data_IF_620525158879
#
_entry.id   IF_620525158879
#
_cell.length_a   1.000
_cell.length_b   1.000
_cell.length_c   1.000
_cell.angle_alpha   90.00
_cell.angle_beta   90.00
_cell.angle_gamma   90.00
#
_symmetry.space_group_name_H-M   'P 1'
#
loop_
_entity.id
_entity.type
_entity.pdbx_description
1 polymer ?
#
# COMPACT_ATOMS: atom_id res chain seq x y z
N UNK A 1 3.05 -23.02 3.43
CA UNK A 1 2.42 -23.93 2.94
C UNK A 1 1.35 -24.01 1.91
N UNK A 2 1.07 -23.97 0.44
CA UNK A 2 0.00 -24.23 -0.30
C UNK A 2 -0.98 -25.37 -0.07
N UNK A 3 -2.05 -25.49 -0.37
CA UNK A 3 -3.08 -26.73 0.19
C UNK A 3 -2.98 -27.77 -0.92
N UNK A 4 -2.62 -29.00 -0.44
CA UNK A 4 -2.63 -29.90 -1.32
C UNK A 4 -3.39 -29.89 -2.81
N UNK A 5 -4.27 -29.74 -2.70
CA UNK A 5 -5.09 -28.95 -4.13
C UNK A 5 -4.40 -28.66 -5.17
N UNK A 6 -3.17 -27.92 -5.17
CA UNK A 6 -2.69 -27.38 -6.58
C UNK A 6 -1.76 -28.36 -7.06
N UNK A 7 -1.78 -29.83 -6.40
CA UNK A 7 -1.20 -31.09 -7.23
C UNK A 7 -1.92 -31.78 -8.54
N UNK A 8 -3.60 -31.44 -8.40
CA UNK A 8 -4.53 -32.00 -9.59
C UNK A 8 -4.79 -31.23 -10.66
N UNK A 9 -3.99 -29.96 -10.86
CA UNK A 9 -4.03 -29.53 -12.69
C UNK A 9 -2.92 -29.75 -13.02
N UNK A 10 -3.02 -30.53 -14.28
CA UNK A 10 -2.58 -31.07 -15.29
C UNK A 10 -1.39 -31.15 -15.33
N UNK A 11 0.28 -32.04 -15.69
CA UNK A 11 1.26 -31.47 -16.04
C UNK A 11 1.82 -30.76 -17.19
N UNK A 12 0.51 -30.35 -18.42
CA UNK A 12 0.69 -29.94 -19.71
C UNK A 12 1.22 -28.30 -19.16
N UNK A 13 1.48 -27.43 -20.17
CA UNK A 13 1.58 -25.85 -20.26
C UNK A 13 0.63 -25.21 -19.81
N UNK A 14 -0.47 -25.25 -20.07
CA UNK A 14 -2.15 -24.31 -19.52
C UNK A 14 -2.35 -24.78 -17.91
N UNK A 15 -2.19 -26.41 -17.72
CA UNK A 15 -2.22 -26.39 -15.82
C UNK A 15 -1.33 -25.62 -15.15
N UNK A 16 0.09 -25.99 -15.91
CA UNK A 16 1.49 -24.84 -14.75
C UNK A 16 0.75 -23.33 -15.16
N UNK A 17 0.37 -22.92 -15.84
CA UNK A 17 0.07 -21.17 -16.27
C UNK A 17 -1.54 -21.03 -15.16
N UNK A 18 -2.38 -22.05 -15.27
CA UNK A 18 -3.28 -21.82 -14.02
C UNK A 18 -2.57 -21.88 -12.63
N UNK A 19 -2.28 -22.81 -12.64
CA UNK A 19 -1.51 -23.05 -11.09
C UNK A 19 -0.69 -21.92 -10.49
N UNK A 20 0.38 -21.21 -11.80
CA UNK A 20 1.03 -20.02 -11.49
C UNK A 20 -0.11 -18.41 -11.08
N UNK A 21 -0.99 -18.66 -11.59
CA UNK A 21 -2.34 -17.36 -11.89
C UNK A 21 -2.81 -17.91 -10.47
N UNK A 22 -3.22 -19.13 -10.11
CA UNK A 22 -3.66 -19.54 -8.72
C UNK A 22 -3.15 -19.13 -7.51
N UNK A 23 -1.92 -19.35 -8.02
CA UNK A 23 -0.58 -19.01 -6.57
C UNK A 23 -0.76 -17.65 -6.61
N UNK A 24 -0.47 -16.46 -7.83
CA UNK A 24 -0.39 -15.54 -7.27
C UNK A 24 -1.73 -14.75 -6.91
N UNK A 25 -2.59 -15.10 -7.38
CA UNK A 25 -3.96 -14.87 -7.04
C UNK A 25 -3.89 -15.42 -5.12
N UNK A 26 -3.66 -16.02 -4.53
CA UNK A 26 -3.66 -16.55 -3.23
C UNK A 26 -2.73 -15.82 -2.40
N UNK A 27 -1.74 -15.79 -2.94
CA UNK A 27 -0.40 -15.07 -2.26
C UNK A 27 -0.49 -13.41 -2.18
N UNK A 28 -1.52 -12.40 -3.54
CA UNK A 28 -2.07 -11.15 -2.99
C UNK A 28 -2.94 -11.43 -2.22
N UNK A 29 -3.83 -12.06 -2.14
CA UNK A 29 -5.05 -11.91 -1.40
C UNK A 29 -4.44 -11.97 0.17
N UNK A 30 -3.27 -13.14 0.43
CA UNK A 30 -2.63 -12.95 1.94
C UNK A 30 -1.88 -11.82 2.28
N UNK A 31 -1.31 -11.16 0.87
CA UNK A 31 -0.17 -9.96 1.73
C UNK A 31 -1.88 -8.80 1.77
N UNK A 32 -2.76 -8.67 0.94
CA UNK A 32 -3.80 -7.52 1.82
C UNK A 32 -4.76 -8.09 2.09
N UNK A 33 -4.27 -9.29 3.27
CA UNK A 33 -5.14 -9.17 4.65
C UNK A 33 -6.03 -8.32 5.61
N UNK A 34 -5.05 -7.78 6.09
CA UNK A 34 -5.14 -6.37 6.79
C UNK A 34 -5.99 -5.33 6.17
N UNK A 35 -5.54 -4.75 5.08
CA UNK A 35 -6.39 -4.02 3.97
C UNK A 35 -7.31 -4.33 3.89
N UNK A 36 -7.19 -5.60 3.33
CA UNK A 36 -8.32 -6.12 2.59
C UNK A 36 -10.26 -6.32 3.88
N UNK A 37 -9.58 -7.08 4.66
CA UNK A 37 -10.46 -7.05 5.71
C UNK A 37 -10.89 -5.05 6.86
N UNK A 38 -10.02 -4.48 6.84
CA UNK A 38 -10.29 -3.28 6.71
C UNK A 38 -11.41 -2.54 5.97
N UNK A 39 -11.09 -2.85 4.68
CA UNK A 39 -12.01 -2.37 3.80
C UNK A 39 -13.59 -3.21 3.49
N UNK A 40 -13.40 -4.55 3.46
CA UNK A 40 -14.73 -5.02 4.12
C UNK A 40 -15.09 -4.82 5.24
N UNK A 41 -15.19 -3.98 6.16
CA UNK A 41 -15.49 -3.87 7.85
C UNK A 41 -16.24 -2.27 7.47
N UNK A 42 -15.39 -1.55 6.74
CA UNK A 42 -15.77 -0.01 6.30
C UNK A 42 -17.24 0.11 5.16
N UNK A 43 -16.92 -0.86 4.44
CA UNK A 43 -18.18 -1.58 3.64
C UNK A 43 -19.50 -2.32 4.29
N UNK A 44 -19.41 -2.98 5.01
CA UNK A 44 -20.00 -3.92 5.87
C UNK A 44 -20.86 -2.88 6.77
N UNK A 45 -19.93 -2.03 7.60
CA UNK A 45 -20.76 -1.11 8.52
C UNK A 45 -21.25 0.11 8.00
N UNK A 46 -21.30 0.48 6.75
CA UNK A 46 -22.14 0.95 6.00
C UNK A 46 -23.60 1.19 6.01
N UNK A 47 -23.79 -0.54 5.54
CA UNK A 47 -24.91 -1.31 5.60
C UNK A 47 -25.69 -1.62 7.28
N UNK A 48 -25.05 -2.22 7.68
CA UNK A 48 -25.47 -2.83 9.02
C UNK A 48 -25.18 -2.43 9.80
N UNK A 49 -24.32 -0.87 10.16
CA UNK A 49 -23.97 -0.50 11.54
C UNK A 49 -25.29 0.08 12.37
N UNK A 50 -25.64 -0.27 13.34
CA UNK A 50 -27.04 0.78 13.85
C UNK A 50 -26.78 1.95 14.33
N UNK A 51 -27.75 3.21 13.77
CA UNK A 51 -27.42 4.44 14.22
C UNK A 51 -27.48 4.64 15.82
N UNK A 52 -28.20 4.24 16.21
CA UNK A 52 -28.17 4.10 17.78
C UNK A 52 -27.49 3.64 18.67
N UNK A 53 -26.16 3.17 18.30
CA UNK A 53 -24.83 2.63 18.53
C UNK A 53 -24.33 3.13 19.47
N UNK A 54 -23.82 2.71 20.92
CA UNK A 54 -23.11 3.81 22.25
C UNK A 54 -21.83 3.68 21.66
N UNK A 55 -21.28 3.07 20.76
CA UNK A 55 -19.83 3.15 20.20
C UNK A 55 -20.33 3.73 18.35
N UNK A 56 -19.71 4.91 18.32
CA UNK A 56 -19.73 5.33 16.89
C UNK A 56 -19.40 4.63 16.03
N UNK A 57 -19.76 4.54 14.56
CA UNK A 57 -19.17 3.90 13.78
C UNK A 57 -17.50 3.67 13.81
N UNK A 58 -16.76 4.98 13.60
CA UNK A 58 -15.53 5.00 13.19
C UNK A 58 -14.58 4.72 14.69
N UNK A 59 -15.23 4.78 15.91
CA UNK A 59 -14.86 4.13 17.09
C UNK A 59 -14.48 2.96 16.31
N UNK A 60 -15.43 1.84 16.12
CA UNK A 60 -15.77 0.70 15.87
C UNK A 60 -14.85 0.23 15.28
N UNK A 61 -14.25 0.90 14.13
CA UNK A 61 -13.77 0.31 12.93
C UNK A 61 -11.94 1.08 13.30
N UNK A 62 -12.07 1.63 14.36
CA UNK A 62 -10.76 2.00 14.72
C UNK A 62 -10.12 0.93 15.99
N UNK A 63 -11.04 0.40 16.71
CA UNK A 63 -11.09 -0.58 17.92
C UNK A 63 -10.94 -2.28 16.99
N UNK A 64 -11.58 -1.88 16.27
CA UNK A 64 -11.32 -3.46 14.87
C UNK A 64 -10.06 -3.39 14.33
N UNK A 65 -9.78 -2.50 13.55
CA UNK A 65 -8.39 -2.21 13.22
C UNK A 65 -7.41 -2.56 14.13
N UNK A 66 -7.26 -2.14 15.37
CA UNK A 66 -6.09 -2.63 16.37
C UNK A 66 -6.58 -3.82 16.91
N UNK A 67 -7.81 -4.70 17.09
CA UNK A 67 -8.01 -5.78 17.63
C UNK A 67 -7.57 -6.85 15.92
N UNK A 68 -7.91 -6.49 14.84
CA UNK A 68 -7.07 -7.29 13.68
C UNK A 68 -5.41 -7.26 13.88
N UNK A 69 -5.19 -6.23 13.94
CA UNK A 69 -3.39 -5.61 14.17
C UNK A 69 -2.70 -6.98 15.38
N UNK A 70 -3.43 -7.03 16.30
CA UNK A 70 -3.34 -7.39 17.39
C UNK A 70 -3.53 -9.14 17.24
N UNK A 71 -4.36 -9.58 16.36
CA UNK A 71 -4.31 -10.82 16.28
C UNK A 71 -3.07 -11.50 15.23
N UNK A 72 -2.77 -10.40 13.95
CA UNK A 72 -2.55 -10.80 13.31
C UNK A 72 -0.70 -11.00 13.94
N UNK A 73 -0.58 -9.90 14.96
CA UNK A 73 0.71 -10.12 15.71
C UNK A 73 0.75 -11.56 16.58
N UNK A 74 -0.21 -12.25 17.05
CA UNK A 74 -0.78 -12.73 18.06
C UNK A 74 -0.43 -14.33 17.49
N UNK A 75 -1.12 -14.47 16.51
CA UNK A 75 -0.88 -15.91 15.07
C UNK A 75 -0.04 -15.42 14.36
N UNK A 76 1.16 -14.52 14.33
CA UNK A 76 2.20 -14.40 13.84
C UNK A 76 2.35 -14.58 12.10
N UNK A 77 1.03 -14.17 11.60
CA UNK A 77 0.56 -13.47 10.49
C UNK A 77 1.34 -12.16 9.69
N UNK A 78 1.71 -11.39 11.04
CA UNK A 78 2.90 -10.36 10.82
C UNK A 78 3.74 -10.37 11.77
N UNK A 79 5.07 -9.78 10.77
CA UNK A 79 6.33 -9.91 11.99
C UNK A 79 6.65 -8.31 12.92
N UNK A 80 6.91 -8.52 14.12
CA UNK A 80 7.40 -6.99 14.33
C UNK A 80 7.85 -6.14 13.98
N UNK A 81 8.65 -6.46 12.18
CA UNK A 81 9.25 -5.41 11.81
C UNK A 81 8.10 -5.02 10.70
N UNK A 82 7.23 -5.84 10.39
CA UNK A 82 6.10 -5.44 9.93
C UNK A 82 5.41 -4.15 10.02
N UNK A 83 4.59 -4.80 11.52
CA UNK A 83 4.32 -3.93 12.92
C UNK A 83 4.37 -2.68 12.96
N UNK A 84 6.00 -2.40 13.19
CA UNK A 84 7.04 -1.26 12.71
C UNK A 84 6.79 -0.15 11.70
N UNK A 85 6.53 -1.03 10.41
CA UNK A 85 6.51 -0.36 8.93
C UNK A 85 4.41 0.47 9.55
N UNK A 86 3.97 -0.55 10.14
CA UNK A 86 2.15 -0.22 10.76
C UNK A 86 2.40 1.35 11.10
N UNK A 87 3.24 1.00 12.12
CA UNK A 87 3.05 2.51 13.14
C UNK A 87 3.65 3.38 12.54
N UNK A 88 4.96 3.24 11.49
CA UNK A 88 5.50 4.50 10.61
C UNK A 88 3.96 5.09 9.41
N UNK A 89 3.59 4.33 9.40
CA UNK A 89 2.55 4.62 8.18
C UNK A 89 1.53 5.14 8.92
N UNK A 90 1.23 4.28 10.53
CA UNK A 90 0.05 5.30 11.11
C UNK A 90 0.18 6.46 11.14
N UNK A 91 1.60 6.95 11.67
CA UNK A 91 1.70 8.42 12.41
C UNK A 91 2.08 9.19 11.34
N UNK A 92 2.85 8.94 10.03
CA UNK A 92 2.74 10.00 8.90
C UNK A 92 1.26 10.01 8.17
N UNK A 93 0.55 9.02 7.99
CA UNK A 93 -0.51 9.21 7.06
C UNK A 93 -1.73 9.92 7.91
N UNK A 94 -2.00 9.79 9.64
CA UNK A 94 -2.39 10.59 10.13
C UNK A 94 -2.06 12.27 10.31
N UNK A 95 -0.64 12.41 10.09
CA UNK A 95 0.11 13.73 10.15
C UNK A 95 -0.88 14.42 8.66
N UNK A 96 -1.07 13.58 7.83
CA UNK A 96 -1.03 13.70 6.03
C UNK A 96 -2.84 13.94 6.30
N UNK A 97 -3.55 13.18 6.85
CA UNK A 97 -5.17 13.75 7.21
C UNK A 97 -5.45 15.02 7.98
N UNK A 98 -4.62 15.12 8.82
CA UNK A 98 -4.67 16.22 10.05
C UNK A 98 -4.54 17.30 8.95
N UNK A 99 -3.25 17.77 8.26
CA UNK A 99 -3.22 18.50 7.25
C UNK A 99 -4.95 18.90 6.07
N UNK A 100 -4.70 17.58 5.52
CA UNK A 100 -5.42 17.47 4.08
C UNK A 100 -7.42 17.72 4.50
N UNK A 101 -7.55 17.40 5.47
CA UNK A 101 -8.68 17.78 6.47
C UNK A 101 -9.14 19.18 6.55
N UNK A 102 -7.67 19.87 7.32
CA UNK A 102 -8.00 21.30 7.73
C UNK A 102 -8.35 22.02 5.91
N UNK A 103 -7.40 21.50 5.18
CA UNK A 103 -7.32 22.35 3.89
C UNK A 103 -8.36 22.26 3.06
N UNK A 104 -9.83 21.15 3.94
CA UNK A 104 -10.54 20.83 3.21
C UNK A 104 -10.75 20.04 1.78
N UNK A 105 -9.96 19.06 1.74
CA UNK A 105 -9.63 18.37 0.50
C UNK A 105 -10.56 17.18 0.70
N UNK A 106 -10.97 16.69 1.80
CA UNK A 106 -11.70 15.54 2.05
C UNK A 106 -12.56 15.75 3.60
N UNK A 107 -13.57 15.56 4.15
CA UNK A 107 -14.15 15.09 5.09
C UNK A 107 -14.95 14.17 5.39
N UNK A 108 -15.08 13.78 6.88
CA UNK A 108 -15.14 12.69 7.72
C UNK A 108 -16.45 13.15 8.80
N UNK A 109 -17.45 12.91 7.51
CA UNK A 109 -19.12 13.16 8.20
C UNK A 109 -19.64 12.84 9.72
N UNK A 110 -18.62 11.41 10.17
CA UNK A 110 -19.42 11.11 11.25
C UNK A 110 -18.82 11.37 12.18
N UNK A 111 -19.32 11.25 13.89
CA UNK A 111 -18.71 11.90 14.77
C UNK A 111 -17.65 10.55 15.91
N UNK A 112 -16.67 10.75 16.21
CA UNK A 112 -15.57 9.67 16.42
C UNK A 112 -15.36 10.03 18.21
N UNK A 113 -15.33 9.70 19.07
CA UNK A 113 -14.67 9.73 20.10
C UNK A 113 -12.48 9.34 20.18
N UNK A 114 -12.46 8.47 19.00
CA UNK A 114 -11.12 8.19 19.10
C UNK A 114 -10.61 9.25 17.69
N UNK A 115 -10.28 10.40 17.73
CA UNK A 115 -10.30 11.50 17.29
C UNK A 115 -8.71 12.19 17.44
N UNK A 116 -8.58 13.05 15.95
CA UNK A 116 -7.41 14.20 16.42
C UNK A 116 -7.60 15.58 15.95
N UNK A 117 -8.22 16.51 16.10
CA UNK A 117 -8.97 17.31 15.53
C UNK A 117 -10.16 16.59 14.19
N UNK A 118 -10.04 17.00 13.33
CA UNK A 118 -11.41 16.57 12.61
C UNK A 118 -11.01 15.36 11.92
N UNK A 119 -10.41 14.31 12.56
CA UNK A 119 -9.30 13.10 11.83
C UNK A 119 -10.08 12.20 12.86
N UNK A 120 -10.40 11.21 12.24
CA UNK A 120 -10.37 9.55 12.93
C UNK A 120 -9.55 9.01 13.12
N UNK A 121 -9.18 8.20 14.42
CA UNK A 121 -7.84 7.41 14.00
C UNK A 121 -7.77 6.23 13.49
N UNK A 122 -8.90 5.40 12.66
CA UNK A 122 -8.93 4.47 12.05
C UNK A 122 -8.35 4.89 10.90
N UNK A 123 -8.24 5.77 10.27
CA UNK A 123 -7.09 6.22 9.01
C UNK A 123 -6.64 6.22 9.00
N UNK A 124 -5.27 6.31 10.30
CA UNK A 124 -3.78 6.34 9.88
C UNK A 124 -3.60 4.36 9.63
N UNK A 125 -4.69 3.83 10.10
CA UNK A 125 -4.82 2.37 9.53
C UNK A 125 -4.79 1.73 8.19
N UNK A 126 -5.43 2.80 7.63
CA UNK A 126 -6.10 2.97 5.89
C UNK A 126 -4.25 3.04 5.11
N UNK A 127 -3.74 4.02 5.80
CA UNK A 127 -2.27 3.86 5.05
C UNK A 127 -1.36 3.14 5.48
N UNK A 128 -1.51 2.14 6.96
CA UNK A 128 -0.56 1.17 7.63
C UNK A 128 -1.17 0.03 6.96
N UNK A 129 -2.58 0.42 6.05
CA UNK A 129 -2.98 -1.05 5.73
C UNK A 129 -2.07 -1.25 4.13
N UNK A 130 -1.34 -0.03 3.37
CA UNK A 130 -0.36 0.47 2.26
C UNK A 130 0.77 -0.91 2.93
N UNK A 131 1.21 -0.08 3.77
CA UNK A 131 2.74 -0.30 4.34
C UNK A 131 2.50 -2.49 4.98
N UNK A 132 1.73 -2.71 5.09
CA UNK A 132 1.67 -4.23 5.54
C UNK A 132 1.47 -4.70 4.46
N UNK A 133 1.26 -4.36 3.38
CA UNK A 133 0.65 -5.07 2.07
C UNK A 133 2.54 -5.25 1.28
N UNK A 134 2.74 -3.95 1.57
CA UNK A 134 4.45 -3.94 0.62
C UNK A 134 5.16 -4.68 1.50
N UNK A 135 5.39 -4.71 3.19
CA UNK A 135 5.91 -4.93 3.49
C UNK A 135 6.11 -6.83 3.14
N UNK A 136 4.85 -7.38 3.20
CA UNK A 136 4.34 -8.79 3.28
C UNK A 136 4.83 -8.94 1.34
N UNK A 137 4.38 -8.72 0.62
CA UNK A 137 4.10 -9.01 -0.44
C UNK A 137 5.91 -9.11 -0.98
N UNK A 138 6.59 -8.23 -1.10
CA UNK A 138 8.01 -8.29 -0.78
C UNK A 138 8.76 -9.46 -0.09
N UNK A 139 8.15 -10.06 1.09
CA UNK A 139 8.70 -11.15 1.44
C UNK A 139 8.38 -12.41 0.80
N UNK A 140 6.93 -12.41 0.70
CA UNK A 140 6.40 -13.70 -0.14
C UNK A 140 6.66 -14.22 -1.18
N UNK A 141 6.48 -13.26 -2.33
CA UNK A 141 7.35 -13.12 -3.36
C UNK A 141 8.49 -13.12 -3.83
N UNK A 142 9.45 -12.90 -2.24
CA UNK A 142 10.88 -12.89 -2.48
C UNK A 142 11.88 -11.63 -3.28
N UNK A 143 10.86 -10.72 -3.18
CA UNK A 143 11.49 -9.67 -4.67
C UNK A 143 12.94 -8.98 -4.05
N UNK A 144 13.33 -8.84 -5.55
CA UNK A 144 15.08 -8.38 -6.03
C UNK A 144 14.70 -7.92 -6.85
N UNK A 145 16.18 -6.80 -6.80
CA UNK A 145 15.75 -5.47 -7.90
C UNK A 145 16.99 -5.81 -8.61
N UNK A 146 17.00 -5.24 -9.57
CA UNK A 146 17.65 -4.69 -10.66
C UNK A 146 18.19 -3.25 -10.88
N UNK A 147 19.34 -2.76 -11.05
CA UNK A 147 19.35 -1.04 -11.23
C UNK A 147 19.07 -0.43 -10.08
N UNK A 148 18.79 -0.66 -9.21
CA UNK A 148 17.82 0.43 -8.36
C UNK A 148 18.39 1.64 -7.74
N UNK A 149 18.30 2.72 -7.65
CA UNK A 149 18.93 4.05 -7.61
C UNK A 149 19.48 3.90 -6.17
N UNK A 150 20.33 4.79 -5.95
CA UNK A 150 21.02 5.08 -4.01
C UNK A 150 19.75 5.34 -3.85
N UNK A 151 20.04 4.70 -2.49
CA UNK A 151 18.67 4.47 -1.20
C UNK A 151 18.90 6.69 -1.03
N UNK A 152 19.76 7.30 -1.18
CA UNK A 152 19.30 8.79 -0.44
C UNK A 152 19.17 9.49 -1.56
N UNK A 153 18.93 9.06 -3.12
CA UNK A 153 18.23 9.88 -4.56
C UNK A 153 16.73 9.33 -4.22
N UNK A 154 16.13 8.28 -3.57
CA UNK A 154 15.51 7.63 -3.19
C UNK A 154 14.27 8.54 -2.19
N UNK A 155 15.30 8.23 -0.83
CA UNK A 155 14.70 9.29 0.12
C UNK A 155 14.58 10.85 0.09
N UNK A 156 15.09 11.93 -0.91
CA UNK A 156 15.18 13.00 -1.23
C UNK A 156 14.14 13.12 -2.27
N UNK A 157 13.49 12.24 -3.30
CA UNK A 157 12.57 12.14 -4.01
C UNK A 157 11.35 11.65 -3.43
N UNK A 158 11.40 10.94 -2.80
CA UNK A 158 10.30 10.83 -1.62
C UNK A 158 9.79 12.18 -0.51
N UNK A 159 10.82 12.70 -0.30
CA UNK A 159 10.68 13.87 0.58
C UNK A 159 10.19 14.89 -0.40
N UNK A 160 10.85 15.18 -1.46
CA UNK A 160 10.05 16.20 -2.54
C UNK A 160 8.45 15.80 -3.06
N UNK A 161 8.15 14.09 -2.76
CA UNK A 161 7.05 14.26 -3.10
C UNK A 161 6.05 14.58 -2.30
N UNK A 162 6.37 13.99 -0.62
CA UNK A 162 5.77 14.99 0.24
C UNK A 162 5.51 15.92 0.05
N UNK A 163 6.87 16.97 0.63
CA UNK A 163 6.48 18.23 0.67
C UNK A 163 5.80 18.92 -0.68
N UNK A 164 5.53 18.34 -1.70
CA UNK A 164 4.32 19.25 -3.02
C UNK A 164 3.65 18.38 -2.21
N UNK A 165 3.25 17.62 -1.58
CA UNK A 165 2.01 16.87 -1.58
C UNK A 165 0.68 17.95 -0.33
N UNK A 166 1.89 19.19 0.43
CA UNK A 166 1.15 19.53 1.54
C UNK A 166 1.43 21.28 0.15
N UNK A 167 2.70 21.66 -0.02
CA UNK A 167 3.11 22.74 -0.31
C UNK A 167 2.13 23.61 -1.91
N UNK A 168 1.28 22.02 -2.39
CA UNK A 168 0.93 22.49 -3.78
C UNK A 168 -0.50 23.09 -3.73
N UNK A 169 -1.01 23.31 -2.30
CA UNK A 169 -1.88 24.58 -2.05
C UNK A 169 -1.44 26.04 -1.64
N UNK A 170 -0.17 26.43 -1.60
CA UNK A 170 0.49 27.63 -1.78
C UNK A 170 1.32 27.71 -2.71
N UNK A 171 2.18 27.07 -3.22
CA UNK A 171 3.07 27.48 -4.28
C UNK A 171 2.32 26.58 -5.79
N UNK A 172 3.22 26.42 -6.78
CA UNK A 172 3.07 26.01 -8.08
C UNK A 172 3.11 24.59 -7.95
N UNK A 173 2.00 23.82 -8.34
CA UNK A 173 2.26 22.42 -8.07
C UNK A 173 3.10 21.37 -9.53
N UNK A 174 4.42 21.16 -9.10
CA UNK A 174 5.66 20.28 -9.43
C UNK A 174 5.23 19.10 -9.69
N UNK A 175 3.98 18.48 -10.01
CA UNK A 175 3.64 17.12 -10.07
C UNK A 175 4.30 16.28 -11.37
N UNK A 176 3.90 17.16 -12.20
CA UNK A 176 4.74 16.93 -13.60
C UNK A 176 5.80 16.57 -13.30
N UNK A 177 6.69 17.62 -12.77
CA UNK A 177 8.13 17.29 -12.34
C UNK A 177 8.78 16.35 -11.62
N UNK A 178 7.78 15.58 -10.16
CA UNK A 178 7.72 14.70 -10.25
C UNK A 178 7.84 13.40 -10.78
N UNK A 179 6.63 13.53 -11.67
CA UNK A 179 6.63 12.03 -12.84
C UNK A 179 7.92 11.53 -13.56
N UNK A 180 8.24 13.22 -14.52
CA UNK A 180 9.52 13.04 -15.25
C UNK A 180 10.56 12.05 -14.10
N UNK A 181 10.96 12.61 -13.00
CA UNK A 181 11.97 12.31 -11.79
C UNK A 181 11.90 11.18 -11.53
N UNK A 182 10.23 10.27 -11.39
CA UNK A 182 10.05 8.92 -11.11
C UNK A 182 10.60 8.16 -12.51
N UNK A 183 10.38 8.53 -13.94
CA UNK A 183 10.51 7.51 -14.80
C UNK A 183 12.43 7.96 -15.10
N UNK A 184 13.19 9.33 -14.14
CA UNK A 184 14.33 9.07 -14.51
C UNK A 184 15.29 8.37 -13.56
N UNK A 185 14.46 8.15 -12.42
CA UNK A 185 15.07 7.26 -11.26
C UNK A 185 14.27 5.52 -11.63
N UNK A 186 13.53 5.66 -11.80
CA UNK A 186 13.18 3.91 -11.62
C UNK A 186 12.92 3.69 -12.64
N UNK A 187 12.98 4.00 -14.19
CA UNK A 187 13.00 3.94 -15.60
C UNK A 187 13.35 2.29 -15.77
N UNK A 188 14.82 2.39 -15.11
CA UNK A 188 15.48 0.81 -15.58
C UNK A 188 15.53 0.20 -14.77
N UNK A 189 14.39 0.38 -13.61
CA UNK A 189 14.73 -0.70 -12.55
C UNK A 189 13.21 -1.90 -12.77
N UNK A 190 13.89 -3.13 -12.40
CA UNK A 190 13.05 -3.93 -12.43
C UNK A 190 13.01 -4.82 -11.26
N UNK A 191 11.64 -5.38 -11.01
CA UNK A 191 11.52 -6.11 -9.65
C UNK A 191 11.44 -8.03 -10.34
N UNK A 192 12.09 -8.66 -9.70
CA UNK A 192 12.03 -10.08 -9.80
C UNK A 192 11.28 -10.25 -8.65
N UNK A 193 10.60 -11.56 -9.09
CA UNK A 193 9.45 -12.06 -7.66
C UNK A 193 9.52 -13.20 -8.20
N UNK A 194 8.96 -14.30 -7.29
CA UNK A 194 8.70 -15.75 -7.38
C UNK A 194 7.31 -16.17 -6.75
N UNK A 195 6.08 -16.68 -7.99
CA UNK A 195 5.07 -17.17 -7.45
C UNK A 195 5.04 -18.80 -7.02
N UNK A 196 5.45 -19.10 -8.04
CA UNK A 196 5.35 -20.97 -7.82
C UNK A 196 6.23 -21.43 -8.19
N UNK A 197 6.40 -21.90 -9.08
CA UNK A 197 7.51 -22.31 -10.01
C UNK A 197 8.66 -21.61 -10.50
N UNK A 198 8.01 -20.27 -10.95
CA UNK A 198 8.77 -19.77 -11.82
C UNK A 198 8.93 -18.27 -11.07
N UNK A 199 10.36 -17.97 -11.81
CA UNK A 199 10.56 -16.64 -11.68
C UNK A 199 9.97 -15.50 -12.61
N UNK A 200 9.38 -13.95 -12.18
CA UNK A 200 9.29 -13.53 -13.05
C UNK A 200 9.86 -11.91 -13.11
N UNK A 201 9.49 -10.95 -13.49
CA UNK A 201 9.85 -9.61 -13.46
C UNK A 201 9.12 -8.87 -14.40
N UNK A 202 9.11 -7.45 -13.93
CA UNK A 202 8.37 -6.30 -14.25
C UNK A 202 8.85 -4.76 -14.51
N UNK A 203 8.74 -4.54 -14.93
CA UNK A 203 9.03 -2.91 -14.69
C UNK A 203 8.60 -2.24 -13.44
N UNK A 204 9.49 -1.80 -12.46
CA UNK A 204 9.09 -1.46 -11.13
C UNK A 204 8.22 0.12 -11.02
N UNK A 205 8.08 0.47 -11.87
CA UNK A 205 6.97 1.62 -12.41
C UNK A 205 5.49 0.98 -12.68
N UNK A 206 5.75 -0.21 -13.69
CA UNK A 206 4.32 -1.16 -13.49
C UNK A 206 4.02 -1.44 -12.27
N UNK A 207 4.76 -1.73 -11.48
CA UNK A 207 4.14 -1.98 -9.93
C UNK A 207 3.47 -1.37 -9.44
N UNK A 208 4.26 0.15 -9.19
CA UNK A 208 4.09 1.50 -8.54
C UNK A 208 2.57 1.58 -9.37
N UNK A 209 2.49 1.90 -10.58
CA UNK A 209 0.99 2.05 -11.01
C UNK A 209 -0.25 0.81 -10.66
N UNK A 210 -0.12 -0.47 -10.58
CA UNK A 210 -0.85 -1.22 -10.07
C UNK A 210 -1.37 -1.00 -8.80
N UNK A 211 -0.28 -1.02 -8.24
CA UNK A 211 -0.68 -0.59 -6.62
C UNK A 211 -1.71 0.33 -6.19
N UNK A 212 -1.29 1.16 -6.93
CA UNK A 212 -1.67 2.50 -7.30
C UNK A 212 -3.20 2.64 -7.35
N UNK A 213 -3.54 1.87 -8.51
CA UNK A 213 -4.79 1.28 -9.22
C UNK A 213 -5.77 0.77 -8.00
N UNK A 214 -5.21 -0.13 -7.68
CA UNK A 214 -5.78 -0.99 -6.42
C UNK A 214 -6.03 0.17 -5.47
N UNK A 215 -5.44 0.92 -4.55
CA UNK A 215 -5.52 1.86 -3.82
C UNK A 215 -6.73 2.93 -4.50
N UNK A 216 -6.82 3.52 -5.97
CA UNK A 216 -7.94 3.96 -6.18
C UNK A 216 -9.09 3.28 -5.73
N UNK A 217 -9.11 2.06 -6.30
CA UNK A 217 -10.10 1.28 -6.50
C UNK A 217 -10.75 1.22 -4.56
N UNK A 218 -9.71 1.06 -4.13
CA UNK A 218 -10.42 0.82 -2.46
C UNK A 218 -11.01 2.23 -1.61
N UNK A 219 -10.44 3.46 -2.40
CA UNK A 219 -11.14 5.02 -2.41
C UNK A 219 -12.25 5.18 -2.33
N UNK A 220 -12.30 4.37 -4.24
CA UNK A 220 -13.91 4.35 -3.95
C UNK A 220 -14.78 3.54 -3.54
N UNK A 221 -14.73 2.68 -3.14
CA UNK A 221 -15.19 1.55 -2.16
C UNK A 221 -15.41 2.44 -0.51
N UNK A 222 -14.42 2.80 -0.46
CA UNK A 222 -14.44 3.45 0.76
C UNK A 222 -15.47 5.16 1.22
N UNK A 223 -15.43 6.13 -0.09
CA UNK A 223 -15.99 6.95 -0.19
C UNK A 223 -17.92 6.31 -1.01
N UNK A 224 -18.17 5.16 -1.60
CA UNK A 224 -19.06 4.64 -1.77
C UNK A 224 -19.70 4.31 0.04
N UNK A 225 -19.54 3.64 0.70
CA UNK A 225 -19.15 3.52 1.91
C UNK A 225 -19.47 4.91 2.88
N UNK A 226 -19.27 6.06 2.43
CA UNK A 226 -19.89 6.77 3.18
C UNK A 226 -18.51 7.25 4.35
N UNK A 227 -17.50 6.63 4.57
CA UNK A 227 -16.16 6.85 5.45
C UNK A 227 -15.83 7.80 5.26
N UNK A 228 -15.24 8.59 4.06
CA UNK A 228 -15.18 9.78 4.01
C UNK A 228 -15.98 10.40 3.01
N UNK A 229 -15.69 11.83 2.47
CA UNK A 229 -16.11 12.30 0.79
C UNK A 229 -15.22 13.59 0.58
N UNK A 230 -15.07 13.61 -0.72
CA UNK A 230 -14.68 14.69 -1.29
C UNK A 230 -16.12 15.72 -1.37
N UNK A 231 -15.60 16.89 -1.62
CA UNK A 231 -16.59 18.62 -1.61
C UNK A 231 -17.62 18.03 -3.06
N UNK A 232 -17.05 17.20 -3.97
CA UNK A 232 -17.98 16.99 -5.13
C UNK A 232 -18.59 15.75 -4.85
N UNK A 233 -18.64 15.30 -3.71
CA UNK A 233 -19.50 13.78 -3.66
C UNK A 233 -20.09 13.85 -2.36
N UNK A 234 -20.37 15.53 -1.85
CA UNK A 234 -21.06 16.10 -0.67
C UNK A 234 -22.75 15.91 -0.57
N UNK A 235 -23.42 15.88 -1.62
CA UNK A 235 -24.58 15.62 -1.89
C UNK A 235 -25.14 14.06 -2.83
N UNK A 236 -24.19 13.72 -3.44
CA UNK A 236 -24.14 12.41 -4.01
C UNK A 236 -22.36 11.82 -4.19
N UNK A 237 -22.83 10.48 -4.49
CA UNK A 237 -21.89 9.43 -4.41
C UNK A 237 -21.56 9.81 -6.14
N UNK A 238 -20.42 10.13 -6.24
CA UNK A 238 -19.56 10.03 -7.92
C UNK A 238 -18.55 9.31 -7.92
N UNK A 239 -17.64 8.67 -8.69
CA UNK A 239 -16.67 7.91 -8.88
C UNK A 239 -15.38 9.28 -8.94
N UNK A 240 -14.71 8.62 -8.18
CA UNK A 240 -13.44 9.35 -7.68
C UNK A 240 -12.74 9.70 -8.89
N UNK A 241 -12.36 10.70 -8.75
CA UNK A 241 -11.96 11.74 -10.20
C UNK A 241 -10.18 10.54 -10.62
N UNK A 242 -10.16 10.75 -11.95
CA UNK A 242 -8.94 9.58 -12.38
C UNK A 242 -7.55 10.61 -11.78
N UNK A 243 -7.86 11.35 -11.89
CA UNK A 243 -6.48 12.71 -11.20
C UNK A 243 -5.89 12.52 -10.48
N UNK A 244 -6.69 11.90 -8.64
CA UNK A 244 -6.22 11.30 -7.41
C UNK A 244 -5.51 9.91 -8.02
N UNK A 245 -5.55 9.15 -8.94
CA UNK A 245 -5.12 8.22 -9.25
C UNK A 245 -3.43 8.46 -9.52
N UNK A 246 -3.14 9.80 -10.16
CA UNK A 246 -1.80 10.32 -10.51
C UNK A 246 -1.05 10.50 -8.59
N UNK A 247 -1.94 11.20 -8.00
CA UNK A 247 -1.56 11.44 -6.67
C UNK A 247 -1.32 10.40 -5.77
N UNK A 248 -2.22 8.86 -6.19
CA UNK A 248 -1.96 7.73 -5.63
C UNK A 248 -0.65 6.66 -5.86
N UNK A 249 0.04 7.14 -7.58
CA UNK A 249 1.32 7.09 -7.55
C UNK A 249 2.62 7.39 -7.28
N UNK A 250 2.04 8.71 -6.87
CA UNK A 250 3.14 9.19 -6.05
C UNK A 250 3.55 8.73 -4.36
N UNK A 251 1.90 9.22 -4.06
CA UNK A 251 2.12 8.50 -2.48
C UNK A 251 2.30 6.79 -2.49
N UNK A 252 2.39 6.02 -3.32
CA UNK A 252 2.88 4.98 -3.42
C UNK A 252 4.66 4.65 -3.22
N UNK A 253 5.45 5.63 -3.95
CA UNK A 253 6.45 5.87 -3.94
C UNK A 253 7.01 6.33 -2.69
N UNK A 254 6.17 7.14 -1.83
CA UNK A 254 6.16 7.36 -0.50
C UNK A 254 6.64 6.17 0.42
N UNK A 255 5.30 5.46 0.22
CA UNK A 255 5.15 4.30 0.89
C UNK A 255 5.78 3.22 0.42
N UNK A 256 6.42 2.86 -0.73
CA UNK A 256 7.77 2.11 -0.84
C UNK A 256 9.11 2.24 -0.21
N UNK A 257 9.03 3.64 -0.46
CA UNK A 257 10.53 3.98 0.40
C UNK A 257 10.48 3.93 2.14
N UNK A 258 9.17 4.03 2.31
CA UNK A 258 9.07 4.28 3.62
C UNK A 258 9.00 2.65 4.31
N UNK A 259 9.11 1.52 3.69
CA UNK A 259 8.87 0.59 3.71
C UNK A 259 10.44 0.12 3.68
N UNK A 260 11.11 0.67 2.92
CA UNK A 260 12.74 0.58 2.79
C UNK A 260 13.71 0.82 3.83
N UNK A 261 13.09 1.78 4.64
CA UNK A 261 13.83 2.38 6.10
C UNK A 261 14.06 1.12 6.89
N UNK A 262 13.11 0.07 6.76
CA UNK A 262 12.71 -0.81 7.97
C UNK A 262 13.03 -2.42 6.89
N UNK A 263 12.97 -2.73 5.51
CA UNK A 263 13.58 -3.65 4.88
C UNK A 263 13.95 -3.19 3.12
N UNK A 264 15.64 -3.31 3.46
CA UNK A 264 16.61 -2.85 2.18
C UNK A 264 16.37 -3.52 1.41
N UNK A 265 15.49 -3.11 0.34
CA UNK A 265 15.68 -3.51 -0.91
C UNK A 265 16.70 -4.62 -1.27
N UNK A 266 16.62 -6.18 -1.86
CA UNK A 266 17.36 -7.06 -1.77
C UNK A 266 17.76 -6.93 -3.09
N UNK A 267 19.01 -7.30 -3.49
CA UNK A 267 19.59 -7.13 -4.79
C UNK A 267 19.32 -8.04 -5.41
N UNK A 268 19.47 -8.31 -6.91
CA UNK A 268 19.39 -9.29 -8.05
C UNK A 268 20.69 -9.81 -7.91
N UNK A 269 21.20 -11.41 -7.74
CA UNK A 269 22.24 -11.85 -7.81
C UNK A 269 22.43 -11.79 -9.56
N UNK A 270 23.92 -11.27 -9.61
CA UNK A 270 24.21 -11.46 -11.47
C UNK A 270 24.57 -9.61 -11.75
N UNK A 271 23.44 -9.08 -11.17
CA UNK A 271 23.78 -7.89 -11.72
C UNK A 271 24.97 -6.36 -10.96
N UNK A 272 25.83 -6.99 -9.97
CA UNK A 272 27.31 -6.02 -9.61
C UNK A 272 28.18 -7.19 -10.24
N UNK A 273 29.44 -6.72 -10.70
CA UNK A 273 30.62 -6.86 -11.38
C UNK A 273 31.12 -8.20 -11.02
N UNK A 274 32.31 -8.83 -11.90
CA UNK A 274 33.37 -9.92 -11.83
C UNK A 274 33.74 -9.91 -10.00
N UNK A 275 33.34 -9.96 -9.08
CA UNK A 275 34.09 -10.19 -8.37
C UNK A 275 35.39 -11.37 -8.75
N UNK A 276 36.22 -11.15 -8.58
CA UNK A 276 37.47 -12.00 -8.92
C UNK A 276 37.35 -13.08 -8.27
N UNK A 277 37.55 -14.01 -8.42
CA UNK A 277 38.03 -15.24 -8.48
C UNK A 277 39.43 -15.54 -7.91
N UNK A 278 39.87 -15.17 -6.76
CA UNK A 278 41.28 -15.19 -6.18
C UNK A 278 41.78 -16.77 -6.20
N UNK A 279 42.87 -17.15 -7.72
CA UNK A 279 42.88 -18.25 -7.52
C UNK A 279 44.21 -18.42 -6.79
N UNK A 280 44.51 -19.15 -6.01
CA UNK A 280 45.63 -19.84 -5.29
C UNK A 280 45.46 -19.91 -3.75
N UNK A 281 45.42 -20.60 -3.17
CA UNK A 281 46.50 -21.91 -2.18
C UNK A 281 46.06 -22.81 -1.98
#
# INVERSE_FOLDING_TARGET
MLPRTARVLGTGRFGTAVTEFLAFGLKQAYACIFGGTLLAAILLTRFVYPDDAVLTRYDFLFLFAVAVQLCMLATRLESINEAKIILIFHVVGTAMEIFKTAAGSWVYPEESFFRIGNVPLFTGFMYASVGSYLARVSRIFHFAYSRYPPLWTTYLFSLAIYVNFFAHHFVIDIRIGLFALLFLLYGRTWVYYSVYRYRHRMPLVLGFFLVALFIWIAENIGTFARAWHYPDQAEEWSLVSLSKLNAWVLLMIISFVLVTLVNRPGKEPGTGGKDRASPGE
#
